data_IF_408216732768
#
_entry.id   IF_408216732768
#
_cell.length_a   1.000
_cell.length_b   1.000
_cell.length_c   1.000
_cell.angle_alpha   90.00
_cell.angle_beta   90.00
_cell.angle_gamma   90.00
#
_symmetry.space_group_name_H-M   'P 1'
#
loop_
_entity.id
_entity.type
_entity.pdbx_description
1 polymer ?
#
# COMPACT_ATOMS: atom_id res chain seq x y z
N UNK A 1 -14.22 22.89 -8.12
CA UNK A 1 -13.35 22.16 -8.24
C UNK A 1 -13.10 21.32 -7.08
N UNK A 2 -12.86 20.02 -6.74
CA UNK A 2 -12.74 19.11 -5.63
C UNK A 2 -11.31 19.28 -5.65
N UNK A 3 -10.42 20.20 -4.40
CA UNK A 3 -9.15 20.13 -4.72
C UNK A 3 -8.64 18.54 -4.75
N UNK A 4 -7.17 18.68 -5.70
CA UNK A 4 -6.74 17.33 -5.76
C UNK A 4 -6.39 16.56 -4.83
N UNK A 5 -6.87 15.10 -4.98
CA UNK A 5 -6.41 14.77 -3.61
C UNK A 5 -4.97 14.57 -3.50
N UNK A 6 -4.24 14.18 -2.10
CA UNK A 6 -2.87 14.61 -1.85
C UNK A 6 -2.22 12.93 -2.48
N UNK A 7 -3.13 11.64 -2.47
CA UNK A 7 -3.15 10.40 -2.70
C UNK A 7 -4.61 10.19 -3.64
N UNK A 8 -3.72 8.65 -4.19
CA UNK A 8 -4.86 7.96 -4.99
C UNK A 8 -4.81 6.72 -4.18
N UNK A 9 -5.96 5.98 -3.79
CA UNK A 9 -5.64 4.02 -3.36
C UNK A 9 -6.13 3.21 -4.16
N UNK A 10 -5.86 2.27 -4.56
CA UNK A 10 -6.35 1.09 -5.12
C UNK A 10 -6.26 0.19 -4.54
N UNK A 11 -7.63 -0.93 -3.78
CA UNK A 11 -7.89 -2.30 -3.08
C UNK A 11 -7.35 -3.10 -4.03
N UNK A 12 -6.87 -4.59 -4.07
CA UNK A 12 -6.53 -5.48 -4.94
C UNK A 12 -6.74 -6.24 -3.89
N UNK A 13 -7.01 -7.77 -4.81
CA UNK A 13 -7.13 -9.09 -4.62
C UNK A 13 -6.23 -9.84 -5.50
N UNK A 14 -5.40 -10.22 -5.18
CA UNK A 14 -4.47 -11.22 -5.71
C UNK A 14 -3.75 -10.44 -6.62
N UNK A 15 -4.35 -10.54 -8.11
CA UNK A 15 -4.27 -10.10 -9.53
C UNK A 15 -4.81 -8.59 -9.96
N UNK A 16 -6.17 -8.81 -9.76
CA UNK A 16 -7.59 -8.41 -9.49
C UNK A 16 -7.54 -7.01 -9.01
N UNK A 17 -7.95 -5.93 -9.29
CA UNK A 17 -8.28 -4.55 -8.96
C UNK A 17 -9.86 -4.37 -8.45
N UNK A 18 -9.99 -4.36 -7.13
CA UNK A 18 -11.67 -4.31 -6.98
C UNK A 18 -11.58 -2.88 -6.58
N UNK A 19 -13.16 -2.59 -7.27
CA UNK A 19 -13.96 -1.35 -7.16
C UNK A 19 -12.73 -0.12 -8.26
N UNK A 20 -12.86 1.03 -8.12
CA UNK A 20 -12.28 2.30 -8.65
C UNK A 20 -11.70 2.92 -7.91
N UNK A 21 -10.32 3.76 -8.37
CA UNK A 21 -9.66 4.28 -7.29
C UNK A 21 -9.99 5.17 -6.42
N UNK A 22 -9.76 5.78 -5.46
CA UNK A 22 -10.54 6.46 -4.16
C UNK A 22 -9.16 7.41 -4.22
N UNK A 23 -9.66 8.62 -4.30
CA UNK A 23 -8.78 9.89 -4.15
C UNK A 23 -9.10 10.18 -2.67
N UNK A 24 -7.72 10.33 -1.79
CA UNK A 24 -7.75 10.49 -0.51
C UNK A 24 -7.14 12.37 -0.63
N UNK A 25 -8.58 12.85 0.02
CA UNK A 25 -8.24 14.70 0.15
C UNK A 25 -7.93 15.10 1.61
N UNK A 26 -8.59 14.63 2.60
CA UNK A 26 -8.55 14.98 3.79
C UNK A 26 -7.44 14.15 4.19
N UNK A 27 -6.82 15.16 5.14
CA UNK A 27 -5.36 14.57 5.91
C UNK A 27 -4.99 13.04 6.08
N UNK A 28 -6.38 12.94 6.69
CA UNK A 28 -6.59 11.39 7.27
C UNK A 28 -7.79 10.49 6.37
N UNK A 29 -6.78 8.95 6.52
CA UNK A 29 -7.97 8.19 6.18
C UNK A 29 -8.24 6.62 6.84
N UNK A 30 -9.47 6.50 6.96
CA UNK A 30 -9.29 5.76 7.51
C UNK A 30 -9.83 4.10 6.15
N UNK A 31 -9.15 3.15 6.76
CA UNK A 31 -9.36 2.00 5.52
C UNK A 31 -9.72 0.73 6.63
N UNK A 32 -10.90 0.14 6.81
CA UNK A 32 -11.49 -0.94 7.20
C UNK A 32 -12.05 -1.65 6.49
N UNK A 33 -12.84 -3.24 7.16
CA UNK A 33 -13.70 -4.00 6.40
C UNK A 33 -14.70 -4.39 7.54
N UNK A 34 -14.84 -4.34 8.93
CA UNK A 34 -15.96 -3.93 9.72
C UNK A 34 -16.97 -2.73 9.21
N UNK A 35 -18.15 -3.02 9.98
CA UNK A 35 -19.17 -2.65 9.65
C UNK A 35 -19.10 -1.09 10.53
N UNK A 36 -18.35 -0.35 10.16
CA UNK A 36 -18.70 0.76 11.67
C UNK A 36 -19.64 1.74 11.50
N UNK A 37 -20.51 2.05 12.55
CA UNK A 37 -21.89 2.68 12.46
C UNK A 37 -21.45 3.62 11.89
N UNK A 38 -20.74 4.63 12.62
CA UNK A 38 -20.16 6.08 12.28
C UNK A 38 -18.99 6.48 11.27
N UNK A 39 -18.21 4.87 10.91
CA UNK A 39 -17.10 5.15 10.61
C UNK A 39 -16.71 6.15 9.09
N UNK A 40 -16.15 7.05 9.02
CA UNK A 40 -15.81 8.13 7.96
C UNK A 40 -14.45 6.91 7.55
N UNK A 41 -14.66 7.26 6.24
CA UNK A 41 -13.20 6.67 5.48
C UNK A 41 -13.79 6.03 4.25
N UNK A 42 -12.66 4.51 4.03
CA UNK A 42 -12.89 3.54 2.92
C UNK A 42 -12.98 2.05 3.43
N UNK A 43 -14.41 1.52 3.83
CA UNK A 43 -14.69 -0.10 3.58
C UNK A 43 -14.49 -0.88 2.79
N UNK A 44 -13.45 -1.70 3.12
CA UNK A 44 -13.09 -2.64 1.38
C UNK A 44 -14.77 -3.45 1.70
N UNK A 45 -15.10 -4.17 2.41
CA UNK A 45 -16.18 -5.04 2.51
C UNK A 45 -17.28 -4.47 0.98
N UNK A 46 -17.44 -3.46 1.50
CA UNK A 46 -18.59 -2.45 0.33
C UNK A 46 -17.73 -2.17 -0.66
N UNK A 47 -16.50 -2.54 -0.81
CA UNK A 47 -16.31 -1.85 -2.17
C UNK A 47 -16.23 -3.49 -2.59
N UNK A 48 -16.08 -4.53 -1.94
CA UNK A 48 -15.64 -5.34 -2.58
C UNK A 48 -17.12 -6.38 -2.99
N UNK A 49 -18.20 -6.08 -1.98
CA UNK A 49 -19.65 -6.51 -2.51
C UNK A 49 -20.05 -5.71 -3.66
N UNK A 50 -19.90 -4.58 -4.04
CA UNK A 50 -20.41 -4.14 -5.06
C UNK A 50 -19.60 -4.57 -6.59
N UNK A 51 -18.56 -4.71 -6.47
CA UNK A 51 -17.40 -5.23 -7.56
C UNK A 51 -17.80 -6.91 -7.72
N UNK A 52 -17.64 -7.28 -6.45
CA UNK A 52 -18.46 -8.94 -6.76
C UNK A 52 -19.88 -9.06 -8.04
N UNK A 53 -20.91 -8.09 -7.57
CA UNK A 53 -21.95 -8.16 -8.32
C UNK A 53 -21.66 -8.16 -10.02
N UNK A 54 -20.49 -7.88 -10.04
CA UNK A 54 -19.91 -7.92 -11.58
C UNK A 54 -19.08 -9.15 -12.05
N UNK A 55 -18.46 -10.18 -11.86
CA UNK A 55 -17.12 -10.87 -11.73
C UNK A 55 -17.58 -11.87 -10.80
N UNK A 56 -16.81 -13.25 -10.89
CA UNK A 56 -16.44 -14.45 -10.44
C UNK A 56 -15.86 -14.26 -8.87
N UNK A 57 -16.26 -15.57 -8.34
CA UNK A 57 -16.17 -15.33 -7.05
C UNK A 57 -15.34 -15.33 -6.24
N UNK A 58 -14.85 -14.76 -4.78
CA UNK A 58 -13.67 -14.59 -4.26
C UNK A 58 -12.98 -16.21 -3.99
N UNK A 59 -11.85 -16.28 -4.19
CA UNK A 59 -10.65 -17.37 -3.31
C UNK A 59 -10.94 -17.90 -2.04
N UNK A 60 -11.11 -18.71 -1.10
CA UNK A 60 -11.07 -19.13 0.59
C UNK A 60 -10.07 -17.99 1.33
N UNK A 61 -8.79 -18.35 0.73
CA UNK A 61 -7.73 -17.25 1.19
C UNK A 61 -8.16 -15.08 0.98
N UNK A 62 -8.42 -14.84 0.28
CA UNK A 62 -9.40 -13.76 0.51
C UNK A 62 -10.22 -13.49 1.32
N UNK A 63 -11.33 -14.55 1.32
CA UNK A 63 -12.80 -14.28 2.12
C UNK A 63 -11.92 -14.40 3.60
N UNK A 64 -10.54 -15.28 3.95
CA UNK A 64 -10.53 -15.56 5.24
C UNK A 64 -9.32 -13.77 5.67
N UNK A 65 -9.15 -13.42 4.71
CA UNK A 65 -7.93 -12.41 5.01
C UNK A 65 -8.98 -10.94 5.22
N UNK A 66 -9.99 -11.04 4.33
CA UNK A 66 -10.90 -10.18 4.80
C UNK A 66 -11.30 -9.84 5.91
N UNK A 67 -11.63 -11.20 6.48
CA UNK A 67 -12.60 -11.25 7.86
C UNK A 67 -11.08 -10.66 8.78
N UNK A 68 -9.92 -10.52 8.49
CA UNK A 68 -8.84 -10.20 9.29
C UNK A 68 -8.48 -8.81 9.68
N UNK A 69 -9.34 -8.00 7.92
CA UNK A 69 -8.96 -6.46 8.15
C UNK A 69 -9.50 -5.90 9.54
N UNK A 70 -10.65 -6.05 9.66
CA UNK A 70 -11.37 -5.73 10.41
C UNK A 70 -11.76 -4.00 10.83
N UNK A 71 -11.16 -3.48 11.92
CA UNK A 71 -10.66 -2.01 11.79
C UNK A 71 -9.51 -1.71 11.38
N UNK A 72 -8.36 -2.41 10.32
CA UNK A 72 -8.36 -2.07 9.57
C UNK A 72 -6.85 -0.99 9.77
N UNK A 73 -6.36 -0.03 8.95
CA UNK A 73 -5.83 0.82 8.98
C UNK A 73 -6.25 2.45 9.48
N UNK A 74 -4.74 3.12 9.50
CA UNK A 74 -5.42 5.13 9.25
C UNK A 74 -3.74 5.49 8.30
N UNK A 75 -4.14 5.91 7.48
CA UNK A 75 -3.29 6.34 6.71
C UNK A 75 -3.52 8.31 7.26
N UNK A 76 -2.22 9.01 7.86
CA UNK A 76 -2.01 10.16 7.84
C UNK A 76 -0.82 10.61 7.18
N UNK A 77 -1.01 11.70 6.28
CA UNK A 77 -0.13 12.78 5.99
C UNK A 77 0.13 13.96 6.87
N UNK A 78 1.11 13.69 7.02
CA UNK A 78 1.98 14.60 8.19
C UNK A 78 2.79 15.26 7.41
N UNK A 79 3.51 16.50 8.01
CA UNK A 79 4.37 17.43 7.57
C UNK A 79 6.05 16.61 7.21
N UNK A 80 6.23 15.69 7.56
CA UNK A 80 7.14 14.79 7.86
C UNK A 80 7.25 13.24 6.64
N UNK A 81 6.02 12.90 6.54
CA UNK A 81 5.69 12.01 5.22
C UNK A 81 4.21 11.38 5.60
N UNK A 82 4.21 10.06 5.06
CA UNK A 82 2.92 9.13 5.24
C UNK A 82 2.76 8.64 6.23
N UNK A 83 2.19 8.57 7.26
CA UNK A 83 2.20 7.55 8.65
C UNK A 83 0.98 6.29 8.00
N UNK A 84 1.26 5.01 8.74
CA UNK A 84 0.56 4.50 8.91
C UNK A 84 -0.04 3.57 10.40
N UNK A 85 -0.78 4.13 10.76
CA UNK A 85 -1.26 3.10 11.95
C UNK A 85 -2.23 2.31 11.78
N UNK A 86 -1.57 0.44 12.36
CA UNK A 86 -2.55 -0.26 12.61
C UNK A 86 -3.58 -0.72 13.16
N UNK A 87 -4.75 -0.37 13.25
CA UNK A 87 -5.57 -0.81 14.16
C UNK A 87 -6.43 -2.09 14.37
N UNK A 88 -6.01 -2.95 13.30
CA UNK A 88 -6.36 -4.43 13.11
C UNK A 88 -5.51 -5.01 14.14
N UNK A 89 -6.41 -6.31 13.75
CA UNK A 89 -5.93 -7.50 15.52
C UNK A 89 -5.10 -8.37 14.42
N UNK A 90 -4.13 -7.93 13.22
CA UNK A 90 -3.23 -8.81 12.34
C UNK A 90 -2.48 -8.09 12.01
N UNK A 91 -1.35 -8.56 11.63
CA UNK A 91 -0.21 -7.97 11.30
C UNK A 91 -0.35 -7.14 9.92
N UNK A 92 -0.08 -5.73 9.40
CA UNK A 92 0.14 -5.25 7.85
C UNK A 92 1.37 -5.34 7.33
N UNK A 93 1.52 -5.14 6.62
CA UNK A 93 2.95 -5.72 5.63
C UNK A 93 3.24 -4.25 4.82
N UNK A 94 4.18 -3.60 4.88
CA UNK A 94 4.50 -2.48 4.08
C UNK A 94 5.67 -2.45 3.44
N UNK A 95 5.92 -2.47 1.64
CA UNK A 95 6.53 -2.10 0.93
C UNK A 95 6.61 -0.43 0.08
N UNK A 96 8.05 0.26 0.41
CA UNK A 96 8.10 1.46 -0.03
C UNK A 96 9.48 1.74 -0.35
N UNK A 97 9.64 2.35 -1.48
CA UNK A 97 11.07 2.52 -2.00
C UNK A 97 11.89 3.72 -1.09
N UNK A 98 11.13 4.61 -0.41
CA UNK A 98 11.70 5.52 0.65
C UNK A 98 11.77 4.44 1.80
N UNK A 99 11.86 3.26 2.21
CA UNK A 99 12.10 2.65 3.80
C UNK A 99 13.29 1.51 3.32
N UNK A 100 13.80 1.58 1.90
CA UNK A 100 15.02 0.62 1.33
C UNK A 100 16.17 1.42 1.94
N UNK A 101 17.20 0.87 2.67
CA UNK A 101 18.10 1.50 1.92
C UNK A 101 19.02 1.54 0.53
N UNK A 102 19.41 2.92 0.59
CA UNK A 102 19.49 3.46 -0.84
C UNK A 102 20.92 2.52 -1.74
N UNK A 103 21.24 1.35 -0.62
CA UNK A 103 22.07 0.58 -1.46
C UNK A 103 21.72 -0.97 -1.11
N UNK A 104 20.59 -1.07 -1.02
CA UNK A 104 19.61 -2.19 -0.75
C UNK A 104 19.08 -2.60 -2.35
N UNK A 105 19.57 -3.63 -2.34
CA UNK A 105 18.97 -4.46 -4.04
C UNK A 105 17.74 -5.02 -3.35
N UNK A 106 17.87 -5.85 -2.62
CA UNK A 106 16.33 -6.13 -1.90
C UNK A 106 15.03 -5.63 -1.61
N UNK A 107 14.02 -6.07 -2.31
CA UNK A 107 12.58 -5.76 -2.14
C UNK A 107 12.64 -5.66 -0.27
N UNK A 108 12.21 -5.04 0.64
CA UNK A 108 12.33 -4.89 2.03
C UNK A 108 10.79 -4.79 2.42
N UNK A 109 10.58 -5.78 3.18
CA UNK A 109 8.61 -5.70 3.53
C UNK A 109 8.63 -5.66 4.77
N UNK A 110 8.44 -4.31 5.48
CA UNK A 110 8.49 -3.97 7.02
C UNK A 110 6.66 -4.82 7.53
N UNK A 111 6.97 -5.73 8.38
CA UNK A 111 5.65 -5.79 9.51
C UNK A 111 5.46 -4.71 10.47
N UNK A 112 4.08 -4.08 10.40
CA UNK A 112 3.79 -3.30 11.06
C UNK A 112 3.03 -4.38 12.21
N UNK A 113 3.08 -4.71 13.35
CA UNK A 113 2.15 -5.51 14.70
C UNK A 113 0.78 -4.28 14.63
N UNK A 114 -0.40 -4.88 15.22
CA UNK A 114 -1.26 -4.37 15.84
C UNK A 114 -0.92 -3.32 16.84
N UNK A 115 -1.72 -2.35 16.51
CA UNK A 115 -1.52 -0.58 17.71
C UNK A 115 0.24 -0.20 17.53
N UNK A 116 0.84 -0.76 16.27
CA UNK A 116 1.92 0.34 15.63
C UNK A 116 1.99 0.88 14.61
N UNK A 117 2.50 2.34 14.53
CA UNK A 117 2.99 2.91 13.37
C UNK A 117 3.95 2.47 12.97
N UNK A 118 4.04 3.39 11.60
CA UNK A 118 5.37 3.43 10.46
C UNK A 118 4.99 3.97 9.45
N UNK A 119 6.04 5.25 9.67
CA UNK A 119 6.22 6.37 8.28
C UNK A 119 6.63 5.22 7.01
N UNK A 120 4.98 5.33 6.44
CA UNK A 120 5.42 4.09 5.33
C UNK A 120 5.92 5.01 4.06
N UNK A 121 5.83 6.18 4.12
CA UNK A 121 6.60 7.04 3.18
C UNK A 121 7.64 8.29 3.60
N UNK A 122 8.60 8.38 3.24
CA UNK A 122 9.87 9.72 3.34
C UNK A 122 10.14 10.48 2.60
N UNK A 123 9.27 11.72 2.39
CA UNK A 123 9.62 12.85 1.34
C UNK A 123 11.03 13.19 1.11
N UNK A 124 12.23 13.35 1.77
CA UNK A 124 13.04 13.18 1.95
C UNK A 124 14.27 12.14 1.51
N UNK A 125 14.05 11.24 1.51
CA UNK A 125 14.36 10.18 0.96
C UNK A 125 13.77 9.72 -0.81
N UNK A 126 12.49 10.06 -0.73
CA UNK A 126 12.06 10.24 -2.36
C UNK A 126 12.75 11.25 -3.17
N UNK A 127 13.24 12.15 -2.89
CA UNK A 127 13.96 13.38 -3.59
C UNK A 127 15.27 12.97 -3.57
N UNK A 128 16.16 12.40 -2.34
CA UNK A 128 17.17 11.38 -2.76
C UNK A 128 17.14 10.44 -3.87
N UNK A 129 16.37 9.20 -4.12
CA UNK A 129 15.88 8.98 -4.97
C UNK A 129 15.96 9.05 -6.11
N UNK A 130 15.32 10.09 -6.30
CA UNK A 130 14.91 11.02 -7.73
C UNK A 130 15.93 11.78 -8.16
N UNK A 131 17.31 12.31 -7.24
CA UNK A 131 18.17 12.49 -7.82
C UNK A 131 19.08 11.89 -8.45
N UNK A 132 19.66 10.08 -7.55
CA UNK A 132 20.12 9.08 -7.99
C UNK A 132 19.55 8.80 -9.25
N UNK A 133 18.01 8.55 -9.59
CA UNK A 133 17.55 8.15 -10.91
C UNK A 133 17.90 9.11 -12.02
N UNK A 134 17.73 10.07 -11.63
CA UNK A 134 18.43 11.18 -12.64
C UNK A 134 19.44 11.46 -13.26
N UNK A 135 20.63 11.42 -11.73
CA UNK A 135 21.85 10.99 -12.15
C UNK A 135 22.65 9.99 -13.20
N UNK A 136 22.10 8.59 -12.78
CA UNK A 136 22.30 7.42 -13.52
C UNK A 136 20.93 6.99 -14.30
N UNK A 137 21.17 7.91 -16.06
CA UNK A 137 19.76 7.15 -17.16
C UNK A 137 20.09 5.80 -17.20
N UNK A 138 19.05 5.10 -16.90
CA UNK A 138 19.24 3.72 -17.61
C UNK A 138 18.93 2.81 -15.91
N UNK A 139 18.08 2.50 -15.87
CA UNK A 139 17.75 1.80 -14.06
C UNK A 139 18.80 0.53 -13.70
N UNK A 140 19.90 0.68 -13.74
CA UNK A 140 21.19 0.53 -13.40
C UNK A 140 21.30 0.65 -12.23
N UNK A 141 21.16 -0.54 -11.26
CA UNK A 141 22.03 -0.17 -9.59
C UNK A 141 23.08 -0.70 -10.14
N UNK A 142 24.17 -0.79 -9.63
CA UNK A 142 25.66 -0.86 -9.38
C UNK A 142 25.82 -2.18 -9.23
N UNK A 143 25.99 -2.74 -10.51
CA UNK A 143 25.97 -4.25 -10.77
C UNK A 143 25.21 -4.63 -11.74
N UNK A 144 25.11 -3.85 -12.51
CA UNK A 144 24.05 -4.07 -13.63
C UNK A 144 22.94 -5.27 -14.05
N UNK A 145 21.94 -4.96 -12.93
CA UNK A 145 20.51 -5.38 -13.24
C UNK A 145 19.52 -4.42 -13.37
N UNK A 146 18.92 -4.38 -14.65
CA UNK A 146 17.77 -3.61 -15.01
C UNK A 146 16.37 -3.88 -13.94
N UNK A 147 16.51 -2.99 -13.22
CA UNK A 147 14.99 -3.12 -12.55
C UNK A 147 14.09 -2.25 -13.51
N UNK A 148 12.64 -2.70 -13.33
CA UNK A 148 11.63 -1.32 -14.40
C UNK A 148 11.31 -0.68 -13.52
N UNK A 149 10.85 0.59 -14.27
CA UNK A 149 10.35 1.84 -13.48
C UNK A 149 10.06 1.44 -12.30
N UNK A 150 10.92 2.14 -11.52
CA UNK A 150 10.60 1.97 -9.34
C UNK A 150 9.69 3.29 -9.34
N UNK A 151 8.16 2.93 -9.20
CA UNK A 151 7.09 4.64 -8.71
C UNK A 151 7.40 4.58 -7.13
N UNK A 152 8.33 5.80 -6.96
CA UNK A 152 9.36 5.92 -5.43
C UNK A 152 7.99 6.65 -5.00
N UNK A 153 6.78 7.06 -5.55
CA UNK A 153 5.93 7.81 -5.15
C UNK A 153 4.65 6.74 -4.91
N UNK A 154 4.85 5.59 -5.17
CA UNK A 154 4.02 4.73 -4.80
C UNK A 154 4.54 3.37 -3.42
N UNK A 155 3.69 2.99 -2.70
CA UNK A 155 4.03 2.56 -1.50
C UNK A 155 2.90 1.43 -1.22
N UNK A 156 2.86 -0.25 -1.01
CA UNK A 156 2.14 -0.97 -0.81
C UNK A 156 1.90 -2.08 0.10
N UNK A 157 0.78 -2.05 0.54
CA UNK A 157 -0.02 -2.47 2.08
C UNK A 157 -0.77 -3.68 1.83
N UNK A 158 -0.03 -5.05 2.29
CA UNK A 158 -0.81 -6.45 2.79
C UNK A 158 -1.34 -6.46 3.68
N UNK A 159 -2.31 -6.88 3.66
CA UNK A 159 -3.09 -7.31 5.14
C UNK A 159 -2.61 -8.65 5.47
N UNK A 160 -2.48 -8.71 7.03
CA UNK A 160 -2.40 -10.56 7.23
C UNK A 160 -1.35 -11.45 6.64
N UNK A 161 -1.07 -10.73 5.86
CA UNK A 161 -0.08 -11.73 4.60
C UNK A 161 1.61 -10.73 4.31
N UNK A 162 2.52 -11.11 4.59
CA UNK A 162 3.93 -10.68 3.91
C UNK A 162 3.78 -11.42 2.72
N UNK A 163 5.10 -10.61 1.76
CA UNK A 163 5.64 -11.23 1.22
C UNK A 163 6.87 -10.29 0.47
N UNK A 164 8.16 -11.08 -0.08
CA UNK A 164 9.13 -10.97 -0.46
C UNK A 164 10.00 -11.78 -0.23
N UNK A 165 11.37 -11.93 0.26
CA UNK A 165 12.48 -13.17 0.38
C UNK A 165 12.00 -14.03 1.71
N UNK A 166 11.54 -13.29 2.56
CA UNK A 166 11.60 -14.04 4.15
C UNK A 166 9.84 -14.54 4.03
N UNK A 167 9.31 -14.34 3.10
CA UNK A 167 8.08 -15.33 2.89
C UNK A 167 8.08 -16.45 1.90
N UNK A 168 6.87 -16.89 2.24
CA UNK A 168 6.46 -17.83 1.07
C UNK A 168 5.66 -17.31 -0.49
N UNK A 169 5.68 -15.74 -0.29
CA UNK A 169 5.08 -14.78 -1.05
C UNK A 169 5.95 -14.46 -1.60
N UNK A 170 6.55 -14.16 -3.27
CA UNK A 170 7.79 -13.15 -3.50
C UNK A 170 7.41 -11.99 -3.97
N UNK A 171 5.74 -11.96 -4.76
CA UNK A 171 5.63 -10.97 -5.20
C UNK A 171 4.18 -10.54 -4.23
N UNK A 172 3.84 -8.79 -4.27
CA UNK A 172 2.31 -8.26 -3.12
C UNK A 172 1.05 -8.72 -4.17
N UNK A 173 1.16 -9.36 -5.22
CA UNK A 173 -0.17 -9.95 -6.16
C UNK A 173 -0.07 -11.71 -5.77
N UNK A 174 0.49 -12.10 -5.19
CA UNK A 174 0.13 -13.35 -4.66
C UNK A 174 -0.52 -13.09 -2.94
N UNK A 175 -0.73 -12.12 -2.30
CA UNK A 175 -1.22 -11.27 -1.23
C UNK A 175 -2.71 -11.38 -1.28
N UNK A 176 -3.71 -12.14 -0.18
CA UNK A 176 -4.90 -11.92 -0.73
C UNK A 176 -5.70 -10.79 -0.90
N UNK A 177 -5.33 -9.66 -0.09
CA UNK A 177 -5.91 -8.67 -0.20
C UNK A 177 -5.34 -7.71 0.18
N UNK A 178 -4.52 -6.70 -0.56
CA UNK A 178 -3.63 -5.58 -0.64
C UNK A 178 -3.62 -3.91 -0.90
N UNK A 179 -3.27 -2.84 -1.01
CA UNK A 179 -3.54 -1.70 -1.09
C UNK A 179 -2.28 -1.19 -2.00
N UNK A 180 -2.64 0.08 -3.11
CA UNK A 180 -1.31 0.32 -3.44
C UNK A 180 -1.83 2.05 -3.24
N UNK A 181 -1.13 2.51 -2.64
CA UNK A 181 -1.12 4.16 -2.13
C UNK A 181 -0.58 4.49 -3.17
N UNK A 182 -0.48 5.86 -4.36
CA UNK A 182 0.43 6.15 -5.22
C UNK A 182 0.03 7.86 -4.90
N UNK A 183 1.04 8.74 -4.23
CA UNK A 183 0.75 10.05 -4.05
C UNK A 183 0.94 10.75 -4.95
N UNK A 184 0.48 12.08 -5.01
CA UNK A 184 -0.08 13.27 -5.95
C UNK A 184 1.33 14.03 -6.13
N UNK A 185 2.21 14.62 -7.31
CA UNK A 185 1.23 14.51 -8.31
C UNK A 185 1.61 13.23 -8.67
N UNK A 186 0.60 12.21 -9.00
CA UNK A 186 0.84 10.79 -9.57
C UNK A 186 1.21 11.35 -11.54
N UNK A 187 2.66 10.54 -11.39
CA UNK A 187 3.62 11.03 -12.74
C UNK A 187 3.55 9.72 -13.59
#
# INVERSE_FOLDING_TARGET
>A
SVPPGWAQLAYWEGTERVGPQYPITDSTINIFSEKVLYGDGLCLTSLANHHQQRRTQPSESVLKTRRKIGLGIILSRESDGVWLYNRSTSPVFVHSPTLNDIDSRQLHVLKVPPGHCLRAFDPLRANDLQLIQNLRPGNLLAGGLQVGPIDIYSFRISFAKGWGQNYSRQDVTQCPCWLQVMLSPCR
#
